data_IF_886915189861
#
_entry.id   IF_886915189861
#
_cell.length_a   1.000
_cell.length_b   1.000
_cell.length_c   1.000
_cell.angle_alpha   90.00
_cell.angle_beta   90.00
_cell.angle_gamma   90.00
#
_symmetry.space_group_name_H-M   'P 1'
#
loop_
_entity.id
_entity.type
_entity.pdbx_description
1 polymer ?
#
# COMPACT_ATOMS: atom_id res chain seq x y z
N UNK A 1 16.26 63.92 8.81
CA UNK A 1 17.13 62.73 8.64
C UNK A 1 15.64 61.86 8.65
N UNK A 2 15.56 60.94 8.00
CA UNK A 2 14.29 60.42 7.16
C UNK A 2 14.38 58.26 7.88
N UNK A 3 14.45 57.95 8.83
CA UNK A 3 15.13 56.63 9.11
C UNK A 3 13.88 55.68 7.70
N UNK A 4 14.99 54.99 7.16
CA UNK A 4 14.23 54.24 6.37
C UNK A 4 14.50 52.81 7.51
N UNK A 5 13.31 52.06 7.90
CA UNK A 5 13.34 50.54 8.20
C UNK A 5 12.83 49.94 7.18
N UNK A 6 13.75 49.45 6.57
CA UNK A 6 14.21 48.34 5.99
C UNK A 6 13.36 46.59 6.56
N UNK A 7 11.81 46.67 6.64
CA UNK A 7 11.73 45.28 7.08
C UNK A 7 11.98 44.35 5.85
N UNK A 8 13.06 43.93 6.21
CA UNK A 8 13.12 42.43 5.68
C UNK A 8 12.57 41.25 6.08
N UNK A 9 10.90 41.30 4.77
CA UNK A 9 10.05 40.14 4.91
C UNK A 9 11.03 38.63 4.27
N UNK A 10 11.62 38.29 5.43
CA UNK A 10 12.24 36.69 5.58
C UNK A 10 10.82 35.81 4.95
N UNK A 11 10.75 35.57 3.41
CA UNK A 11 10.51 34.68 2.63
C UNK A 11 10.79 33.33 3.57
N UNK A 12 9.86 32.46 4.29
CA UNK A 12 10.46 31.46 4.59
C UNK A 12 9.57 30.60 3.47
N UNK A 13 10.25 29.89 2.71
CA UNK A 13 9.87 28.52 1.87
C UNK A 13 9.71 27.61 2.61
N UNK A 14 8.92 27.54 3.41
CA UNK A 14 8.48 25.94 3.82
C UNK A 14 8.61 25.12 2.52
N UNK A 15 9.64 24.20 2.70
CA UNK A 15 9.91 23.06 1.87
C UNK A 15 9.11 22.31 2.31
N UNK A 16 8.40 22.02 1.25
CA UNK A 16 6.75 21.69 1.35
C UNK A 16 7.33 19.78 1.41
N UNK A 17 8.15 19.03 2.25
CA UNK A 17 8.44 18.01 2.78
C UNK A 17 7.19 17.45 3.28
N UNK A 18 6.67 16.26 2.14
CA UNK A 18 5.50 15.45 2.20
C UNK A 18 5.66 15.00 3.52
N UNK A 19 4.90 14.84 4.15
CA UNK A 19 4.41 13.65 5.15
C UNK A 19 4.33 12.19 4.79
N UNK A 20 5.23 11.30 5.01
CA UNK A 20 5.30 9.93 4.61
C UNK A 20 4.72 9.14 5.46
N UNK A 21 4.16 7.87 5.17
CA UNK A 21 3.92 6.98 6.11
C UNK A 21 4.66 5.62 5.31
N UNK A 22 5.29 4.94 5.34
CA UNK A 22 5.83 3.29 5.08
C UNK A 22 5.22 2.36 5.31
N UNK A 23 4.75 1.88 5.05
CA UNK A 23 3.11 0.79 5.22
C UNK A 23 3.93 -0.67 4.58
N UNK A 24 4.14 -1.55 5.76
CA UNK A 24 4.85 -2.55 6.01
C UNK A 24 3.55 -3.84 5.62
N UNK A 25 3.79 -4.43 4.84
CA UNK A 25 2.78 -5.77 4.64
C UNK A 25 3.48 -6.94 4.74
N UNK A 26 3.10 -8.18 5.62
CA UNK A 26 3.53 -9.59 5.96
C UNK A 26 2.02 -10.03 5.87
N UNK A 27 2.28 -12.17 5.56
CA UNK A 27 1.05 -12.90 5.53
C UNK A 27 1.38 -13.78 6.96
N UNK A 28 2.72 -14.60 6.50
CA UNK A 28 2.74 -15.71 7.28
C UNK A 28 4.15 -15.76 7.99
N UNK A 29 4.62 -16.22 9.19
CA UNK A 29 5.56 -16.19 10.38
C UNK A 29 6.30 -17.36 10.69
N UNK A 30 7.46 -17.59 10.76
CA UNK A 30 8.42 -18.96 10.70
C UNK A 30 7.35 -19.82 9.77
N UNK A 31 7.01 -19.45 8.83
CA UNK A 31 6.28 -21.15 8.12
C UNK A 31 7.27 -21.75 7.01
N UNK A 32 8.29 -22.40 7.25
CA UNK A 32 8.89 -23.35 6.00
C UNK A 32 8.10 -23.65 4.47
N UNK A 33 6.54 -24.16 5.27
CA UNK A 33 5.92 -24.60 4.12
C UNK A 33 6.12 -23.81 2.59
N UNK A 34 5.36 -22.33 3.02
CA UNK A 34 5.41 -21.29 2.35
C UNK A 34 6.30 -19.79 2.30
N UNK A 35 7.54 -20.53 1.87
CA UNK A 35 8.56 -19.19 2.29
C UNK A 35 8.74 -18.22 1.55
N UNK A 36 7.94 -17.74 0.20
CA UNK A 36 7.09 -16.76 -0.73
C UNK A 36 6.51 -16.00 0.00
N UNK A 37 5.76 -16.65 0.93
CA UNK A 37 5.13 -15.51 1.94
C UNK A 37 5.51 -15.20 3.84
N UNK A 38 6.43 -16.10 3.24
CA UNK A 38 6.42 -15.66 5.26
C UNK A 38 8.36 -15.15 5.44
N UNK A 39 8.11 -14.53 6.80
CA UNK A 39 8.83 -13.94 7.27
C UNK A 39 9.45 -14.31 8.78
N UNK A 40 11.00 -14.21 8.88
CA UNK A 40 10.40 -14.87 10.36
C UNK A 40 10.78 -13.69 11.55
N UNK A 41 10.12 -14.24 12.44
CA UNK A 41 10.14 -13.54 13.80
C UNK A 41 10.95 -12.63 14.18
N UNK A 42 12.39 -13.38 13.95
CA UNK A 42 13.63 -12.93 14.33
C UNK A 42 13.65 -11.46 13.20
N UNK A 43 13.04 -11.56 11.93
CA UNK A 43 13.39 -10.38 11.27
C UNK A 43 12.70 -8.97 11.21
N UNK A 44 11.77 -9.76 11.97
CA UNK A 44 10.42 -8.52 12.34
C UNK A 44 10.98 -8.03 13.78
N UNK A 45 12.17 -8.85 14.97
CA UNK A 45 12.53 -7.76 16.17
C UNK A 45 13.61 -7.07 15.06
N UNK A 46 14.35 -7.31 14.30
CA UNK A 46 15.31 -6.20 13.63
C UNK A 46 14.43 -5.23 12.63
N UNK A 47 13.23 -5.09 12.31
CA UNK A 47 12.58 -4.74 11.60
C UNK A 47 11.97 -3.84 12.43
N UNK A 48 11.51 -3.70 13.73
CA UNK A 48 10.77 -3.06 14.63
C UNK A 48 12.18 -2.18 15.52
N UNK A 49 13.92 -2.93 15.52
CA UNK A 49 14.34 -2.08 16.19
C UNK A 49 14.84 -1.33 15.21
N UNK A 50 14.99 -1.39 14.13
CA UNK A 50 15.66 -0.60 13.13
C UNK A 50 14.62 1.15 12.78
N UNK A 51 13.38 0.46 12.91
CA UNK A 51 12.00 1.54 13.11
C UNK A 51 12.61 2.37 14.24
N UNK A 52 12.54 2.01 15.20
CA UNK A 52 13.07 2.40 16.53
C UNK A 52 14.45 3.51 16.73
N UNK A 53 15.35 2.89 16.29
CA UNK A 53 16.68 3.10 16.51
C UNK A 53 16.70 4.56 15.08
N UNK A 54 16.09 4.66 14.53
CA UNK A 54 15.79 5.68 12.99
C UNK A 54 14.57 6.91 13.50
N UNK A 55 14.47 6.66 15.07
CA UNK A 55 13.22 7.54 15.10
C UNK A 55 11.92 7.58 14.59
N UNK A 56 11.16 6.46 14.00
CA UNK A 56 10.31 6.50 13.45
C UNK A 56 9.03 6.31 14.54
N UNK A 57 7.56 7.01 14.41
CA UNK A 57 6.86 6.89 15.20
C UNK A 57 6.03 5.76 14.26
N UNK A 58 5.53 4.45 14.99
CA UNK A 58 4.78 3.19 14.80
C UNK A 58 3.96 3.71 14.91
N UNK A 59 2.76 4.12 13.97
CA UNK A 59 1.09 4.19 14.21
C UNK A 59 0.33 3.29 14.40
N UNK A 60 -0.69 3.48 15.27
CA UNK A 60 -1.56 2.91 15.67
C UNK A 60 -3.18 3.48 14.37
N UNK A 61 -3.80 2.39 14.61
CA UNK A 61 -4.71 2.84 13.58
C UNK A 61 -5.33 4.36 13.54
N UNK A 62 -5.92 4.54 14.98
CA UNK A 62 -6.39 5.74 15.11
C UNK A 62 -5.05 7.13 14.14
N UNK A 63 -4.36 6.83 14.41
CA UNK A 63 -2.80 7.85 14.24
C UNK A 63 -2.76 7.82 12.44
N UNK A 64 -2.56 6.76 11.95
CA UNK A 64 -3.49 6.65 10.71
C UNK A 64 -4.56 7.86 10.11
N UNK A 65 -5.68 6.75 11.09
CA UNK A 65 -6.56 7.50 10.16
C UNK A 65 -6.53 9.04 10.21
N UNK A 66 -6.31 9.75 11.35
CA UNK A 66 -6.10 11.07 11.09
C UNK A 66 -4.98 11.44 10.59
N UNK A 67 -3.97 10.81 9.87
CA UNK A 67 -2.83 11.44 9.07
C UNK A 67 -3.43 11.27 7.45
N UNK A 68 -4.91 10.24 7.21
CA UNK A 68 -5.21 10.40 5.83
C UNK A 68 -6.04 11.12 5.70
N UNK A 69 -6.59 11.83 6.53
CA UNK A 69 -7.83 12.64 6.53
C UNK A 69 -7.48 14.03 6.52
N UNK A 70 -5.60 14.34 6.88
CA UNK A 70 -5.18 15.29 7.05
C UNK A 70 -5.19 16.22 8.20
N UNK A 71 -5.41 15.45 9.64
CA UNK A 71 -5.85 15.83 10.77
C UNK A 71 -4.13 16.48 11.60
N UNK A 72 -3.45 15.27 11.08
CA UNK A 72 -2.24 15.21 11.63
C UNK A 72 -0.70 14.92 10.13
N UNK A 73 0.51 15.35 10.16
CA UNK A 73 1.12 14.87 9.74
C UNK A 73 1.85 14.12 10.64
N UNK A 74 3.02 13.72 9.78
CA UNK A 74 4.29 13.13 10.42
C UNK A 74 6.00 12.95 9.49
N UNK A 75 7.04 13.51 10.38
CA UNK A 75 7.91 13.55 9.55
C UNK A 75 8.79 11.91 9.23
N UNK A 76 8.33 10.99 9.82
CA UNK A 76 8.84 9.78 9.86
C UNK A 76 7.57 8.75 10.54
N UNK A 77 7.32 8.03 10.03
CA UNK A 77 6.05 7.33 10.10
C UNK A 77 5.72 5.85 9.64
N UNK A 78 5.68 4.69 10.28
CA UNK A 78 5.69 3.41 9.69
C UNK A 78 4.17 2.72 10.76
N UNK A 79 3.12 2.11 9.44
CA UNK A 79 2.58 1.35 9.87
C UNK A 79 2.84 -0.30 9.71
N UNK A 80 2.26 -0.99 10.83
CA UNK A 80 2.61 -2.63 10.37
C UNK A 80 1.45 -3.21 9.88
N UNK A 81 1.28 -3.94 8.96
CA UNK A 81 -0.11 -4.84 7.98
C UNK A 81 0.57 -6.16 8.30
N UNK A 82 -0.29 -6.81 8.54
CA UNK A 82 -0.89 -8.26 7.90
C UNK A 82 -1.75 -8.74 7.44
N UNK A 83 -1.84 -9.84 6.21
CA UNK A 83 -2.58 -10.37 5.60
C UNK A 83 -3.43 -11.18 5.78
N UNK A 84 -4.31 -12.27 5.40
CA UNK A 84 -4.56 -13.67 5.12
C UNK A 84 -5.46 -14.10 6.57
N UNK A 85 -5.18 -13.76 7.64
CA UNK A 85 -5.42 -14.14 9.07
C UNK A 85 -4.95 -15.59 8.92
N UNK A 86 -3.29 -15.92 8.55
CA UNK A 86 -3.16 -17.55 8.78
C UNK A 86 -2.47 -17.75 10.49
N UNK A 87 -2.69 -18.75 11.25
CA UNK A 87 -1.99 -19.42 12.24
C UNK A 87 -0.76 -18.74 12.64
N UNK A 88 -0.53 -18.62 11.70
CA UNK A 88 1.15 -18.42 12.10
C UNK A 88 1.20 -16.66 12.45
N UNK A 89 0.20 -15.76 12.69
CA UNK A 89 0.12 -15.03 12.82
C UNK A 89 0.20 -14.72 14.41
N UNK A 90 -0.27 -15.99 14.89
CA UNK A 90 -0.38 -15.89 16.70
C UNK A 90 1.72 -15.35 17.14
N UNK A 91 2.17 -15.98 16.43
CA UNK A 91 3.83 -15.77 16.57
C UNK A 91 4.16 -13.99 16.74
N UNK A 92 3.63 -13.73 15.26
CA UNK A 92 3.85 -12.40 15.26
C UNK A 92 3.67 -11.69 16.82
N UNK A 93 2.02 -11.41 16.41
CA UNK A 93 1.16 -10.94 17.64
C UNK A 93 1.46 -11.02 18.94
N UNK A 94 2.40 -12.07 19.79
CA UNK A 94 2.81 -12.41 20.74
C UNK A 94 4.02 -10.79 21.11
N UNK A 95 4.89 -10.98 19.91
CA UNK A 95 5.76 -10.36 19.68
C UNK A 95 5.85 -8.91 20.19
N UNK A 96 4.48 -8.53 18.62
CA UNK A 96 4.13 -7.06 18.87
C UNK A 96 3.59 -6.77 19.84
N UNK A 97 2.71 -7.41 20.74
CA UNK A 97 2.04 -7.26 22.26
C UNK A 97 3.25 -7.44 23.18
N UNK A 98 4.28 -8.04 23.62
CA UNK A 98 5.67 -8.09 24.06
C UNK A 98 6.10 -6.50 23.65
N UNK A 99 6.19 -6.10 22.61
CA UNK A 99 7.36 -4.86 22.31
C UNK A 99 6.15 -3.56 22.37
N UNK A 100 4.87 -3.71 22.42
CA UNK A 100 3.95 -3.13 22.95
C UNK A 100 4.35 -2.19 21.14
N UNK A 101 3.70 -2.59 20.38
CA UNK A 101 3.75 -2.71 18.61
C UNK A 101 2.38 -2.16 18.48
N UNK A 102 1.42 -1.65 17.77
CA UNK A 102 0.20 -1.45 17.01
C UNK A 102 0.88 -1.97 15.82
N UNK A 103 -0.47 -2.62 15.01
CA UNK A 103 -1.05 -3.40 13.85
C UNK A 103 -2.24 -3.30 13.43
N UNK A 104 -2.33 -3.64 12.12
CA UNK A 104 -3.47 -3.48 11.55
C UNK A 104 -3.56 -5.59 10.83
N UNK A 105 -4.29 -6.41 10.81
CA UNK A 105 -5.54 -7.69 10.69
C UNK A 105 -5.83 -8.18 10.00
N UNK A 106 -5.53 -8.27 8.74
CA UNK A 106 -6.74 -8.39 7.41
C UNK A 106 -7.16 -9.73 7.29
N UNK A 107 -8.49 -10.09 7.62
CA UNK A 107 -8.63 -11.10 7.85
C UNK A 107 -9.55 -11.71 6.41
N UNK A 108 -9.55 -12.55 6.15
CA UNK A 108 -10.27 -13.02 4.80
C UNK A 108 -11.13 -14.22 5.85
N UNK A 109 -12.44 -13.76 5.52
CA UNK A 109 -13.17 -13.86 6.60
C UNK A 109 -14.00 -15.58 6.16
N UNK A 110 -14.20 -15.91 4.56
CA UNK A 110 -14.15 -17.08 3.97
C UNK A 110 -13.60 -18.55 4.71
N UNK A 111 -12.34 -18.04 5.12
CA UNK A 111 -10.89 -18.93 5.43
C UNK A 111 -10.94 -19.41 6.97
N UNK A 112 -11.83 -18.05 7.49
CA UNK A 112 -11.88 -18.18 8.79
C UNK A 112 -11.77 -19.79 8.95
N UNK A 113 -11.16 -20.71 10.11
CA UNK A 113 -11.31 -21.98 10.85
C UNK A 113 -10.90 -22.51 9.77
N UNK A 114 -10.31 -22.81 8.70
CA UNK A 114 -9.41 -23.86 7.83
C UNK A 114 -8.29 -23.95 8.24
N UNK A 115 -7.75 -25.26 8.14
CA UNK A 115 -6.65 -25.74 8.86
C UNK A 115 -5.42 -24.91 8.71
N UNK A 116 -5.14 -23.91 8.36
CA UNK A 116 -4.02 -22.82 8.48
C UNK A 116 -4.34 -21.51 8.21
N UNK A 117 -5.48 -21.40 8.62
CA UNK A 117 -6.27 -20.29 9.17
C UNK A 117 -6.55 -20.13 11.10
N UNK A 118 -6.86 -18.78 11.13
CA UNK A 118 -7.32 -18.45 12.72
C UNK A 118 -8.43 -19.10 12.59
N UNK A 119 -9.14 -19.41 13.79
CA UNK A 119 -10.25 -19.49 14.23
C UNK A 119 -10.92 -18.61 14.74
N UNK A 120 -12.61 -18.01 14.60
CA UNK A 120 -12.89 -16.71 15.07
C UNK A 120 -12.45 -16.53 16.87
N UNK A 121 -12.72 -18.15 17.33
CA UNK A 121 -12.01 -17.56 19.02
C UNK A 121 -10.61 -17.23 19.44
N UNK A 122 -9.52 -17.56 18.16
CA UNK A 122 -8.43 -17.07 18.24
C UNK A 122 -8.13 -15.48 17.66
N UNK A 123 -9.03 -14.99 16.58
CA UNK A 123 -9.11 -13.96 16.34
C UNK A 123 -9.46 -13.11 17.74
N UNK A 124 -10.80 -13.12 18.09
CA UNK A 124 -11.29 -12.73 19.59
C UNK A 124 -10.05 -12.89 20.56
N UNK A 125 -9.67 -13.42 20.57
CA UNK A 125 -8.02 -13.33 21.73
C UNK A 125 -7.18 -12.21 21.39
N UNK A 126 -6.68 -12.77 19.83
CA UNK A 126 -6.03 -11.07 19.52
C UNK A 126 -6.40 -10.30 19.70
N UNK A 127 -7.49 -10.09 19.29
CA UNK A 127 -8.29 -8.44 19.63
C UNK A 127 -8.51 -8.06 21.09
N UNK A 128 -8.15 -9.18 22.04
CA UNK A 128 -7.97 -8.39 23.64
C UNK A 128 -6.99 -7.24 23.15
N UNK A 129 -5.82 -7.57 22.87
CA UNK A 129 -5.03 -6.52 22.62
C UNK A 129 -5.11 -4.99 21.80
N UNK A 130 -5.22 -3.93 22.94
CA UNK A 130 -5.37 -2.35 22.54
C UNK A 130 -4.94 -2.14 21.18
N UNK A 131 -3.62 -2.59 21.07
CA UNK A 131 -2.23 -2.00 19.79
C UNK A 131 -2.97 -2.64 18.31
N UNK A 132 -4.45 -3.46 18.62
CA UNK A 132 -4.30 -4.78 17.26
C UNK A 132 -5.66 -3.57 16.40
N UNK A 133 -5.57 -3.85 15.53
CA UNK A 133 -7.13 -3.22 14.67
C UNK A 133 -7.45 -4.25 13.62
N UNK A 134 -8.66 -4.73 13.51
CA UNK A 134 -9.15 -5.89 12.70
C UNK A 134 -9.29 -5.18 11.36
N UNK A 135 -8.76 -5.76 10.10
CA UNK A 135 -9.80 -5.02 8.96
C UNK A 135 -10.21 -6.39 8.04
N UNK A 136 -11.13 -6.14 6.99
CA UNK A 136 -11.55 -7.15 6.04
C UNK A 136 -10.34 -7.48 4.80
N UNK A 137 -10.53 -8.56 4.06
CA UNK A 137 -9.48 -9.23 3.29
C UNK A 137 -10.53 -9.71 2.61
N UNK A 138 -11.58 -9.46 2.13
CA UNK A 138 -12.87 -10.68 1.29
C UNK A 138 -13.30 -11.28 2.14
N UNK A 139 -14.41 -11.74 1.27
CA UNK A 139 -14.91 -13.50 1.98
C UNK A 139 -14.31 -14.60 0.85
N UNK A 140 -14.31 -14.30 0.07
CA UNK A 140 -13.98 -15.67 -0.96
C UNK A 140 -12.29 -15.51 -1.23
N UNK A 141 -11.85 -13.96 -1.24
CA UNK A 141 -10.26 -13.89 -1.94
C UNK A 141 -9.73 -14.10 -2.98
N UNK A 142 -10.86 -13.77 -4.02
CA UNK A 142 -10.60 -13.98 -5.52
C UNK A 142 -9.92 -13.05 -5.56
N UNK A 143 -9.16 -13.37 -7.12
CA UNK A 143 -8.25 -12.61 -8.20
C UNK A 143 -9.00 -11.59 -8.91
N UNK A 144 -9.70 -10.38 -8.69
CA UNK A 144 -10.41 -9.40 -9.26
C UNK A 144 -10.06 -9.15 -10.58
N UNK A 145 -8.30 -9.15 -11.06
CA UNK A 145 -7.74 -8.71 -12.27
C UNK A 145 -8.17 -9.83 -13.51
N UNK A 146 -8.22 -10.95 -12.40
CA UNK A 146 -8.86 -12.40 -13.73
C UNK A 146 -10.58 -12.33 -13.78
N UNK A 147 -10.61 -12.16 -12.75
CA UNK A 147 -12.06 -11.51 -12.77
C UNK A 147 -12.54 -10.12 -14.03
N UNK A 148 -12.24 -9.18 -13.86
CA UNK A 148 -12.23 -7.93 -14.73
C UNK A 148 -11.70 -8.53 -16.44
N UNK A 149 -10.92 -9.45 -16.23
CA UNK A 149 -10.62 -9.42 -17.87
C UNK A 149 -11.29 -10.73 -18.58
N UNK A 150 -12.14 -11.54 -17.59
CA UNK A 150 -13.29 -12.66 -18.28
C UNK A 150 -14.43 -12.34 -18.12
N UNK A 151 -14.73 -11.62 -17.15
CA UNK A 151 -16.21 -10.92 -17.06
C UNK A 151 -16.82 -9.60 -17.52
N UNK A 152 -15.19 -8.73 -17.39
CA UNK A 152 -15.56 -7.07 -17.42
C UNK A 152 -15.97 -6.39 -16.53
N UNK A 153 -15.66 -5.28 -16.18
CA UNK A 153 -15.88 -4.63 -15.07
C UNK A 153 -17.50 -3.92 -13.90
N UNK A 154 -18.03 -4.28 -14.91
CA UNK A 154 -19.53 -4.41 -14.27
C UNK A 154 -19.81 -5.59 -13.23
N UNK A 155 -19.68 -6.79 -13.84
CA UNK A 155 -19.30 -7.92 -12.87
C UNK A 155 -18.57 -8.29 -11.70
N UNK A 156 -17.03 -7.41 -12.31
CA UNK A 156 -16.35 -7.50 -11.21
C UNK A 156 -16.49 -6.28 -9.70
N UNK A 157 -17.01 -5.30 -10.39
CA UNK A 157 -17.36 -4.63 -9.49
C UNK A 157 -18.92 -5.02 -8.25
N UNK A 158 -20.16 -5.70 -9.26
CA UNK A 158 -21.01 -6.29 -8.85
C UNK A 158 -20.36 -7.24 -7.80
N UNK A 159 -19.96 -8.29 -8.21
CA UNK A 159 -19.18 -9.28 -7.15
C UNK A 159 -18.56 -8.83 -5.97
N UNK A 160 -18.04 -7.41 -5.94
CA UNK A 160 -16.65 -7.26 -5.37
C UNK A 160 -17.76 -6.94 -4.06
N UNK A 161 -18.88 -5.87 -4.15
CA UNK A 161 -19.93 -5.53 -3.45
C UNK A 161 -20.83 -6.35 -2.41
N UNK A 162 -20.85 -7.64 -3.47
CA UNK A 162 -21.50 -8.92 -2.67
C UNK A 162 -20.91 -9.49 -1.67
N UNK A 163 -19.40 -9.58 -2.37
CA UNK A 163 -18.01 -10.44 -0.88
C UNK A 163 -18.22 -9.63 -0.37
N UNK A 164 -18.25 -7.62 -0.45
CA UNK A 164 -17.80 -7.40 0.75
C UNK A 164 -19.07 -7.10 1.65
N UNK A 165 -20.25 -7.35 1.70
CA UNK A 165 -21.14 -7.66 2.15
C UNK A 165 -20.86 -8.55 2.73
N UNK A 166 -20.89 -9.97 2.50
CA UNK A 166 -20.67 -10.91 3.06
C UNK A 166 -19.75 -10.89 4.11
N UNK A 167 -18.98 -10.31 3.32
CA UNK A 167 -17.56 -10.32 4.78
C UNK A 167 -17.40 -9.54 5.51
N UNK A 168 -18.52 -8.19 5.34
CA UNK A 168 -18.47 -7.49 6.76
C UNK A 168 -19.79 -8.32 7.33
N UNK A 169 -20.37 -8.83 6.92
CA UNK A 169 -21.83 -9.88 8.00
C UNK A 169 -21.15 -10.77 8.55
N UNK A 170 -20.33 -11.55 8.07
CA UNK A 170 -19.52 -12.49 8.60
C UNK A 170 -18.50 -12.08 9.97
N UNK A 171 -17.97 -10.83 10.05
CA UNK A 171 -17.40 -10.17 10.90
C UNK A 171 -17.91 -9.92 11.56
N UNK A 172 -19.30 -9.26 11.64
CA UNK A 172 -20.31 -8.88 12.74
C UNK A 172 -20.11 -9.46 13.45
N UNK A 173 -21.51 -10.59 12.48
CA UNK A 173 -21.99 -11.80 13.33
C UNK A 173 -20.79 -12.66 14.35
N UNK A 174 -19.66 -12.71 14.13
CA UNK A 174 -18.59 -13.14 15.05
C UNK A 174 -18.04 -12.10 15.93
N UNK A 175 -17.33 -10.88 15.84
CA UNK A 175 -16.76 -9.95 16.66
C UNK A 175 -17.80 -8.98 17.10
N UNK A 176 -19.18 -8.99 16.50
CA UNK A 176 -19.96 -7.78 17.63
C UNK A 176 -19.91 -6.51 16.85
N UNK A 177 -19.05 -6.11 15.83
CA UNK A 177 -19.00 -4.59 15.32
C UNK A 177 -18.36 -5.11 13.91
N UNK A 178 -18.74 -3.57 13.26
CA UNK A 178 -18.06 -3.63 11.65
C UNK A 178 -16.79 -3.05 11.64
N UNK A 179 -16.11 -3.83 10.70
CA UNK A 179 -14.66 -3.24 10.33
C UNK A 179 -14.77 -2.00 9.58
N UNK A 180 -13.81 -1.06 9.64
CA UNK A 180 -13.89 -0.03 9.11
C UNK A 180 -12.64 0.28 7.73
N UNK A 181 -11.69 -1.19 7.65
CA UNK A 181 -10.90 -1.14 7.33
C UNK A 181 -10.44 -2.01 6.30
N UNK A 182 -10.26 -1.72 4.69
CA UNK A 182 -9.83 -3.22 3.94
C UNK A 182 -8.65 -3.35 3.16
N UNK A 183 -8.34 -4.12 3.12
CA UNK A 183 -7.05 -4.47 1.83
C UNK A 183 -7.50 -5.42 1.10
N UNK A 184 -7.03 -5.26 -0.50
CA UNK A 184 -7.68 -6.02 -1.56
C UNK A 184 -6.75 -6.80 -1.49
N UNK A 185 -7.39 -8.46 -1.98
CA UNK A 185 -6.59 -9.50 -1.81
C UNK A 185 -5.53 -9.97 -3.14
N UNK A 186 -4.16 -9.95 -3.28
CA UNK A 186 -3.18 -9.70 -4.01
C UNK A 186 -2.64 -8.05 -3.95
N UNK A 187 -3.65 -6.99 -3.35
CA UNK A 187 -3.23 -5.80 -3.80
C UNK A 187 -4.28 -5.44 -4.93
N UNK A 188 -4.86 -5.82 -5.96
CA UNK A 188 -5.82 -5.89 -6.55
C UNK A 188 -7.17 -5.43 -6.59
N UNK A 189 -7.17 -4.25 -7.44
CA UNK A 189 -8.13 -3.80 -8.11
C UNK A 189 -8.62 -2.70 -9.18
N UNK A 190 -10.15 -2.72 -9.32
CA UNK A 190 -10.22 -1.35 -10.30
C UNK A 190 -10.95 -0.34 -9.65
N UNK A 191 -10.98 0.57 -10.42
CA UNK A 191 -11.39 2.19 -10.42
C UNK A 191 -13.53 1.89 -9.96
N UNK A 192 -13.83 2.42 -9.33
CA UNK A 192 -15.61 1.86 -8.82
C UNK A 192 -15.46 1.41 -7.51
N UNK A 193 -14.52 0.40 -6.85
CA UNK A 193 -14.01 -0.40 -5.68
C UNK A 193 -14.21 0.37 -4.65
N UNK A 194 -13.08 1.81 -5.16
CA UNK A 194 -13.34 2.46 -4.16
C UNK A 194 -14.34 3.23 -3.80
N UNK A 195 -15.56 3.83 -4.49
CA UNK A 195 -16.89 3.97 -4.36
C UNK A 195 -17.62 3.21 -3.76
N UNK A 196 -17.58 1.70 -3.61
CA UNK A 196 -18.15 0.98 -3.14
C UNK A 196 -17.87 0.53 -1.79
N UNK A 197 -16.50 1.04 -1.47
CA UNK A 197 -15.79 0.63 0.17
C UNK A 197 -16.32 1.87 0.74
N UNK A 198 -16.40 3.57 -0.21
CA UNK A 198 -16.55 4.74 0.36
C UNK A 198 -18.01 4.44 1.01
N UNK A 199 -19.09 4.18 0.28
CA UNK A 199 -21.08 3.78 0.08
C UNK A 199 -21.09 3.13 1.41
N UNK A 200 -20.25 1.95 1.58
CA UNK A 200 -20.04 0.76 2.71
C UNK A 200 -19.24 1.65 3.90
N UNK A 201 -19.30 2.66 4.37
CA UNK A 201 -18.22 3.35 5.15
C UNK A 201 -17.06 2.98 5.40
N UNK A 202 -16.18 2.39 4.81
CA UNK A 202 -15.03 1.81 5.25
C UNK A 202 -14.18 3.18 4.97
N UNK A 203 -13.18 3.45 5.34
CA UNK A 203 -12.58 4.59 5.88
C UNK A 203 -10.44 5.08 5.25
N UNK A 204 -10.35 3.84 4.55
CA UNK A 204 -9.63 3.50 3.80
C UNK A 204 -9.22 2.00 3.46
N UNK A 205 -8.25 1.64 2.02
CA UNK A 205 -7.67 0.43 1.90
C UNK A 205 -6.81 0.01 1.27
N UNK A 206 -6.13 -0.56 1.39
CA UNK A 206 -4.72 -1.21 1.10
C UNK A 206 -4.40 -2.12 -0.05
N UNK A 207 -3.63 -1.57 -0.93
CA UNK A 207 -2.79 -1.98 -2.04
C UNK A 207 -1.91 -2.85 -1.69
N UNK A 208 -1.14 -3.16 -3.07
CA UNK A 208 -0.04 -3.96 -2.62
C UNK A 208 1.07 -3.41 -4.12
N UNK A 209 0.90 -2.13 -4.56
CA UNK A 209 1.28 -1.23 -4.98
C UNK A 209 2.67 -0.81 -4.15
N UNK A 210 4.07 -1.03 -4.70
CA UNK A 210 5.37 -0.17 -3.64
C UNK A 210 5.17 1.29 -3.25
N UNK A 211 5.82 1.17 -2.49
CA UNK A 211 5.89 3.09 -2.45
C UNK A 211 5.77 3.74 -0.98
N UNK A 212 6.34 4.55 -0.66
CA UNK A 212 5.85 5.60 0.67
C UNK A 212 4.52 5.92 -0.07
N UNK A 213 3.67 5.87 1.14
CA UNK A 213 2.48 6.46 1.02
C UNK A 213 2.70 7.81 1.75
N UNK A 214 1.71 8.96 0.87
CA UNK A 214 1.34 10.48 1.63
C UNK A 214 -0.25 10.27 0.94
N UNK A 215 -0.59 11.46 1.45
CA UNK A 215 -2.07 11.39 1.31
C UNK A 215 -2.67 11.87 0.03
N UNK A 216 -2.17 12.61 -0.64
CA UNK A 216 -2.27 13.15 -1.95
C UNK A 216 -2.71 11.82 -2.61
N UNK A 217 -2.34 10.70 -2.53
CA UNK A 217 -2.58 9.26 -3.15
C UNK A 217 -4.05 8.59 -3.04
N UNK A 218 -4.59 9.64 -2.38
CA UNK A 218 -6.14 9.17 -1.77
C UNK A 218 -5.54 8.48 -0.43
N UNK A 219 -7.23 7.47 -0.55
CA UNK A 219 -7.22 7.04 1.16
C UNK A 219 -7.73 5.56 0.52
N UNK A 220 -8.13 4.93 -0.89
CA UNK A 220 -8.74 3.42 -0.91
C UNK A 220 -7.36 2.95 -2.08
N UNK A 221 -6.50 3.37 -2.76
CA UNK A 221 -5.24 2.78 -3.11
C UNK A 221 -4.01 3.04 -2.65
N UNK A 222 -3.90 2.35 -0.97
CA UNK A 222 -2.73 3.06 -0.48
C UNK A 222 -1.54 2.37 -0.49
N UNK A 223 -0.46 2.57 -0.74
CA UNK A 223 0.85 1.56 -1.23
C UNK A 223 0.97 1.05 0.00
N UNK A 224 1.68 -0.06 -0.20
CA UNK A 224 2.35 -1.28 0.88
C UNK A 224 3.70 -1.74 0.71
N UNK A 225 4.87 -1.52 1.24
CA UNK A 225 5.94 -2.28 1.37
C UNK A 225 6.13 -3.95 1.49
N UNK A 226 5.71 -5.29 0.68
CA UNK A 226 5.88 -6.38 1.20
C UNK A 226 7.35 -6.69 2.20
N UNK A 227 7.68 -7.37 3.12
CA UNK A 227 9.16 -7.53 3.53
C UNK A 227 8.90 -9.09 3.96
N UNK A 228 9.41 -9.58 2.68
CA UNK A 228 9.29 -11.22 2.66
C UNK A 228 10.52 -11.82 1.57
N UNK A 229 10.72 -12.91 2.10
CA UNK A 229 12.53 -13.60 1.78
C UNK A 229 13.47 -12.12 1.61
N UNK A 230 13.97 -12.42 0.27
CA UNK A 230 15.15 -11.36 0.26
C UNK A 230 14.85 -9.59 0.52
N UNK A 231 13.38 -9.31 0.66
CA UNK A 231 12.69 -8.41 0.59
C UNK A 231 12.79 -7.83 2.23
N UNK A 232 12.89 -9.16 3.25
CA UNK A 232 12.85 -8.98 4.50
C UNK A 232 14.01 -8.36 5.34
N UNK A 233 15.28 -8.27 4.62
CA UNK A 233 16.54 -8.03 4.99
C UNK A 233 16.32 -6.68 5.83
N UNK A 234 17.36 -6.50 6.71
CA UNK A 234 17.55 -5.08 6.76
C UNK A 234 18.56 -4.55 5.65
N UNK A 235 18.59 -4.22 5.08
CA UNK A 235 19.56 -4.17 4.13
C UNK A 235 18.37 -3.15 2.85
N UNK A 236 17.31 -3.99 2.59
CA UNK A 236 16.46 -3.90 2.11
C UNK A 236 15.24 -3.11 2.53
N UNK A 237 14.83 -3.52 3.74
CA UNK A 237 14.21 -2.36 4.78
C UNK A 237 14.87 -1.10 4.63
N UNK A 238 16.51 -0.97 4.83
CA UNK A 238 16.70 0.58 4.73
C UNK A 238 17.16 1.65 4.00
N UNK A 239 16.80 0.91 2.70
CA UNK A 239 16.47 1.02 1.04
C UNK A 239 15.25 1.57 1.40
N UNK A 240 14.43 0.81 1.52
CA UNK A 240 12.46 1.36 1.00
C UNK A 240 12.59 2.91 2.48
N UNK A 241 12.98 2.68 3.52
CA UNK A 241 12.87 3.79 4.23
C UNK A 241 13.61 4.70 3.99
N UNK A 242 14.79 4.75 2.83
CA UNK A 242 15.56 6.26 2.42
C UNK A 242 14.59 6.58 0.74
N UNK A 243 13.45 5.92 0.72
CA UNK A 243 12.87 6.59 -0.83
C UNK A 243 12.18 7.71 -0.31
N UNK A 244 11.43 8.36 -1.39
CA UNK A 244 10.30 9.65 -1.43
C UNK A 244 9.49 8.90 -2.16
N UNK A 245 8.12 9.63 -1.84
CA UNK A 245 6.70 9.70 -2.41
C UNK A 245 7.15 10.29 -4.19
N UNK A 246 7.02 9.74 -4.75
CA UNK A 246 6.50 11.11 -6.16
C UNK A 246 5.02 11.49 -6.27
N UNK A 247 4.99 12.30 -6.49
CA UNK A 247 3.22 13.14 -6.71
C UNK A 247 3.07 12.75 -8.08
N UNK A 248 2.66 12.41 -8.75
CA UNK A 248 1.90 12.24 -9.51
C UNK A 248 0.81 12.11 -10.21
N UNK A 249 0.70 12.67 -12.02
CA UNK A 249 -0.61 13.02 -12.37
C UNK A 249 -0.92 12.30 -13.58
N UNK A 250 -2.03 12.22 -14.17
CA UNK A 250 -2.60 11.72 -15.61
C UNK A 250 -1.46 10.23 -15.82
N UNK A 251 -1.44 9.47 -14.95
CA UNK A 251 -1.01 8.38 -15.32
C UNK A 251 -1.30 7.67 -16.27
N UNK A 252 -0.41 7.21 -17.28
CA UNK A 252 -1.54 6.15 -18.36
C UNK A 252 0.04 5.08 -18.94
N UNK A 253 -0.78 3.78 -19.14
CA UNK A 253 -2.35 3.31 -18.31
C UNK A 253 -2.11 3.13 -17.84
N UNK A 254 -3.73 3.01 -17.42
CA UNK A 254 -4.29 2.55 -16.09
C UNK A 254 -5.18 0.80 -16.20
N UNK A 255 -5.87 1.47 -17.06
CA UNK A 255 -6.35 0.65 -17.63
C UNK A 255 -6.65 0.46 -19.42
N UNK A 256 -6.74 -0.98 -19.81
CA UNK A 256 -6.38 -1.24 -21.27
C UNK A 256 -6.99 -2.02 -21.33
N UNK A 257 -7.56 -2.70 -22.84
CA UNK A 257 -7.72 -3.64 -23.34
C UNK A 257 -6.69 -4.47 -23.72
N UNK A 258 -6.68 -5.97 -23.83
CA UNK A 258 -5.32 -7.16 -23.85
C UNK A 258 -5.25 -6.77 -25.63
N UNK A 259 -3.96 -6.78 -25.21
CA UNK A 259 -3.41 -6.58 -26.96
C UNK A 259 -3.16 -5.50 -27.25
N UNK A 260 -3.78 -3.97 -26.63
CA UNK A 260 -3.74 -2.94 -27.39
C UNK A 260 -2.59 -2.38 -27.06
N UNK A 261 -1.74 -0.86 -28.19
CA UNK A 261 -0.52 -0.83 -27.70
C UNK A 261 -0.74 0.52 -27.09
N UNK A 262 0.32 0.77 -26.41
CA UNK A 262 0.57 1.68 -25.48
C UNK A 262 1.68 2.51 -25.74
N UNK A 263 2.08 3.82 -24.90
CA UNK A 263 3.08 4.14 -24.56
C UNK A 263 2.89 5.10 -23.06
N UNK A 264 3.85 4.59 -21.92
CA UNK A 264 4.20 4.51 -20.66
C UNK A 264 3.89 6.49 -20.19
N UNK A 265 3.25 7.22 -19.71
CA UNK A 265 3.58 8.46 -19.64
C UNK A 265 2.59 9.11 -18.03
N UNK A 266 3.31 9.95 -17.74
CA UNK A 266 2.58 10.94 -16.37
C UNK A 266 3.35 12.22 -16.55
N UNK A 267 2.49 13.08 -15.88
CA UNK A 267 3.23 14.17 -15.42
C UNK A 267 3.24 14.23 -13.68
N UNK A 268 4.09 15.49 -13.57
CA UNK A 268 4.77 15.64 -12.02
C UNK A 268 5.60 17.08 -12.15
N UNK A 269 5.24 17.48 -10.81
CA UNK A 269 5.37 19.08 -10.65
C UNK A 269 6.84 18.76 -10.09
N UNK A 270 7.34 17.48 -8.97
CA UNK A 270 8.46 17.36 -8.20
C UNK A 270 9.67 17.74 -9.09
N UNK A 271 10.56 18.26 -8.22
CA UNK A 271 11.93 18.84 -8.80
C UNK A 271 12.65 17.80 -9.18
N UNK A 272 13.01 16.63 -10.32
CA UNK A 272 13.32 15.50 -10.38
C UNK A 272 14.48 15.34 -11.37
N UNK A 273 15.29 14.82 -11.19
CA UNK A 273 16.10 14.11 -12.42
C UNK A 273 16.26 12.40 -12.88
N UNK A 274 17.36 11.77 -13.36
CA UNK A 274 17.60 10.78 -13.50
C UNK A 274 15.97 10.13 -13.92
N UNK A 275 15.21 9.95 -14.59
CA UNK A 275 14.05 9.38 -14.60
C UNK A 275 14.14 8.04 -15.27
N UNK A 276 13.45 6.75 -14.57
CA UNK A 276 13.65 5.92 -15.27
C UNK A 276 11.90 5.33 -15.44
N UNK A 277 11.89 4.60 -16.18
CA UNK A 277 10.03 3.81 -15.84
C UNK A 277 10.37 2.16 -15.70
N UNK A 278 9.96 1.57 -14.90
CA UNK A 278 9.59 0.14 -15.03
C UNK A 278 7.99 -0.30 -15.42
N UNK A 279 8.36 -1.57 -16.14
CA UNK A 279 6.61 -2.23 -16.24
C UNK A 279 7.24 -4.22 -15.92
N UNK A 280 6.25 -4.61 -15.39
CA UNK A 280 6.90 -6.22 -15.19
C UNK A 280 6.97 -7.04 -16.47
N UNK A 281 6.60 -6.74 -17.45
CA UNK A 281 6.94 -7.67 -18.46
C UNK A 281 7.91 -7.08 -19.35
N UNK A 282 8.91 -6.11 -18.86
CA UNK A 282 10.16 -5.71 -19.60
C UNK A 282 10.71 -4.61 -18.63
N UNK A 283 10.75 -4.96 -17.65
CA UNK A 283 12.07 -4.42 -16.70
C UNK A 283 12.22 -2.67 -16.72
N UNK A 284 13.33 -2.43 -16.88
CA UNK A 284 13.37 -1.02 -16.86
C UNK A 284 13.56 -0.22 -18.21
N UNK A 285 12.90 1.03 -17.64
CA UNK A 285 12.89 1.70 -19.95
C UNK A 285 13.49 2.51 -19.12
N UNK A 286 14.31 3.14 -20.56
CA UNK A 286 14.11 4.71 -20.89
C UNK A 286 13.56 5.65 -20.81
N UNK A 287 13.73 7.13 -20.39
CA UNK A 287 12.71 8.10 -20.39
C UNK A 287 12.98 9.13 -21.40
N UNK A 288 12.02 9.95 -21.31
CA UNK A 288 12.10 11.39 -22.11
C UNK A 288 11.42 11.96 -21.24
N UNK A 289 11.24 13.02 -20.98
CA UNK A 289 10.99 14.35 -20.01
C UNK A 289 11.06 15.67 -20.71
N UNK A 290 9.70 16.09 -21.34
CA UNK A 290 9.29 17.30 -21.51
C UNK A 290 8.62 18.18 -20.43
N UNK A 291 9.35 18.84 -20.50
CA UNK A 291 8.54 19.99 -19.45
C UNK A 291 8.15 18.90 -17.80
N UNK A 292 6.75 18.84 -17.47
CA UNK A 292 6.13 18.61 -16.77
C UNK A 292 5.99 16.51 -16.68
N UNK A 293 6.24 16.31 -18.21
CA UNK A 293 5.75 15.46 -18.91
C UNK A 293 6.52 14.16 -19.26
N UNK A 294 6.69 13.27 -18.41
CA UNK A 294 7.40 11.83 -18.82
C UNK A 294 6.96 10.75 -19.49
N UNK A 295 7.68 10.27 -20.36
CA UNK A 295 7.00 8.95 -21.06
C UNK A 295 8.05 8.27 -21.17
N UNK A 296 7.65 7.21 -21.70
CA UNK A 296 8.82 5.70 -22.26
C UNK A 296 9.15 6.39 -23.79
N UNK A 297 10.54 5.90 -24.13
CA UNK A 297 10.93 6.27 -25.58
C UNK A 297 10.10 5.26 -26.63
N UNK A 298 9.47 4.07 -26.25
CA UNK A 298 8.86 2.65 -26.81
C UNK A 298 7.43 2.30 -26.61
N UNK A 299 6.67 2.02 -27.17
CA UNK A 299 5.32 1.59 -27.49
C UNK A 299 5.28 0.03 -26.96
N UNK A 300 4.46 -0.09 -26.55
CA UNK A 300 4.38 -1.60 -25.70
C UNK A 300 2.96 -2.06 -26.00
N UNK A 301 2.87 -3.38 -25.78
CA UNK A 301 1.57 -4.19 -25.88
C UNK A 301 1.26 -5.16 -24.52
N UNK A 302 -0.08 -5.04 -24.18
CA UNK A 302 0.24 -5.49 -22.97
C UNK A 302 -0.29 -7.31 -23.40
N UNK A 303 0.30 -8.05 -22.99
CA UNK A 303 0.16 -9.16 -23.06
C UNK A 303 0.22 -10.25 -21.61
N UNK A 304 0.14 -9.48 -20.75
CA UNK A 304 -0.39 -10.07 -19.67
C UNK A 304 -0.96 -9.57 -18.41
N UNK A 305 -2.25 -10.42 -18.13
CA UNK A 305 -2.86 -10.18 -17.03
C UNK A 305 -2.37 -9.24 -15.74
N UNK A 306 -1.60 -9.34 -15.44
CA UNK A 306 -0.78 -8.37 -14.27
C UNK A 306 0.52 -7.61 -15.05
N UNK A 307 0.03 -6.55 -14.89
CA UNK A 307 1.54 -5.46 -15.05
C UNK A 307 1.23 -4.34 -13.84
N UNK A 308 2.46 -4.10 -13.19
CA UNK A 308 2.79 -2.78 -12.36
C UNK A 308 3.74 -2.20 -13.40
N UNK A 309 3.35 -1.00 -13.07
CA UNK A 309 4.22 0.02 -13.80
C UNK A 309 4.96 1.06 -12.47
N UNK A 310 5.80 1.48 -12.84
CA UNK A 310 6.55 2.42 -11.92
C UNK A 310 7.73 3.56 -12.55
N UNK A 311 7.38 4.55 -11.99
CA UNK A 311 8.32 5.47 -12.41
C UNK A 311 9.42 5.85 -11.24
N UNK A 312 10.53 5.62 -11.20
CA UNK A 312 12.32 5.81 -10.77
C UNK A 312 12.50 7.14 -10.98
N UNK A 313 12.74 8.12 -9.82
CA UNK A 313 13.55 9.98 -10.19
C UNK A 313 14.35 9.79 -8.62
N UNK A 314 15.34 10.82 -8.77
CA UNK A 314 15.93 11.23 -8.21
C UNK A 314 15.86 12.80 -7.84
N UNK A 315 15.24 12.71 -6.40
CA UNK A 315 14.88 14.19 -6.06
C UNK A 315 15.90 15.45 -6.52
N UNK A 316 16.46 16.56 -6.69
CA UNK A 316 17.50 16.98 -6.99
C UNK A 316 17.95 17.85 -6.09
N UNK A 317 17.47 17.95 -5.38
CA UNK A 317 17.92 18.87 -3.87
C UNK A 317 18.49 17.66 -2.86
N UNK A 318 17.61 16.80 -2.43
CA UNK A 318 18.36 15.36 -1.55
C UNK A 318 19.06 14.25 -2.32
N UNK A 319 18.89 14.20 -3.30
CA UNK A 319 19.56 13.21 -4.31
C UNK A 319 18.77 11.60 -3.91
N UNK A 320 17.91 11.84 -3.15
CA UNK A 320 17.18 10.57 -2.31
C UNK A 320 16.46 10.20 -3.60
N UNK A 321 15.98 8.93 -3.67
CA UNK A 321 15.30 7.98 -4.59
C UNK A 321 13.17 8.60 -4.10
N UNK A 322 13.28 8.67 -5.20
CA UNK A 322 11.57 9.19 -5.44
C UNK A 322 10.84 7.81 -6.49
N UNK A 323 9.80 7.80 -5.91
CA UNK A 323 9.22 6.46 -6.55
C UNK A 323 7.45 6.57 -6.38
N UNK A 324 6.86 5.98 -7.89
CA UNK A 324 5.53 5.86 -7.55
C UNK A 324 4.99 4.60 -8.11
N UNK A 325 4.48 3.40 -7.85
CA UNK A 325 3.80 2.74 -8.83
C UNK A 325 2.52 2.73 -8.75
N UNK A 326 2.35 2.17 -9.52
CA UNK A 326 0.80 1.53 -10.05
C UNK A 326 0.25 0.38 -10.77
N UNK A 327 -1.07 -0.26 -10.57
CA UNK A 327 -1.26 -1.51 -11.28
C UNK A 327 -1.51 -0.83 -12.43
N UNK A 328 -1.44 -1.56 -13.66
CA UNK A 328 -1.87 -1.66 -14.72
C UNK A 328 -2.59 -2.92 -15.19
N UNK A 329 -4.47 -2.63 -15.56
CA UNK A 329 -5.47 -3.77 -15.67
C UNK A 329 -5.65 -3.71 -17.18
N UNK A 330 -5.89 -5.00 -17.13
CA UNK A 330 -6.49 -5.34 -18.48
C UNK A 330 -7.74 -6.01 -18.08
N UNK A 331 -8.94 -4.59 -19.42
CA UNK A 331 -10.40 -4.90 -19.09
C UNK A 331 -10.52 -5.87 -19.92
N UNK A 332 -11.49 -6.83 -20.12
CA UNK A 332 -11.96 -7.69 -21.24
C UNK A 332 -13.07 -6.58 -21.83
N UNK A 333 -13.03 -7.12 -22.93
CA UNK A 333 -13.65 -6.41 -24.70
C UNK A 333 -15.29 -5.86 -23.61
#
# INVERSE_FOLDING_TARGET
MKKIILTMIALVFALMSFSEVYIFLYHRFDDERYPSTSTSTEEIKNHIKIVKEKGYKILDHQDFLSYVNGDKNYENAVLFTIDDGYKTTTKAHKLFKEENIPYLLFINTGNVGYPDYLTWEQIRQLDEFSGLTLGLHSHEHDNFLYMLEQNGKEYTLNFFEEDLIKSQKAFEDEMGYKSEIYAYPYGYYTYGMDDILKDNNFKYAFTQDMGPYIKEYGKYFIPREPLLLDWATESHLSYILNRKALLTKDRYPVEITLGEEFQISLTTNDNIRDTKLYISQEGLLDTVKDGNKIYSTNYFTSNQLLNRIAIFARDTESGKEKVRYWLLRNIGE
#
